data_IF_231462643185
#
_entry.id   IF_231462643185
#
_cell.length_a   1.000
_cell.length_b   1.000
_cell.length_c   1.000
_cell.angle_alpha   90.00
_cell.angle_beta   90.00
_cell.angle_gamma   90.00
#
_symmetry.space_group_name_H-M   'P 1'
#
loop_
_entity.id
_entity.type
_entity.pdbx_description
1 polymer ?
#
# COMPACT_ATOMS: atom_id res chain seq x y z
N UNK A 1 -1.17 -4.73 -9.28
CA UNK A 1 -1.54 -4.58 -8.05
C UNK A 1 -2.92 -4.09 -8.39
N UNK A 2 -3.44 -4.22 -6.81
CA UNK A 2 -4.48 -4.46 -6.47
C UNK A 2 -4.94 -3.12 -5.41
N UNK A 3 -6.11 -2.04 -5.97
CA UNK A 3 -6.48 -0.72 -4.79
C UNK A 3 -7.75 -1.28 -4.89
N UNK A 4 -8.25 -1.44 -3.61
CA UNK A 4 -9.49 -1.02 -2.79
C UNK A 4 -10.50 -0.16 -3.50
N UNK A 5 -11.62 0.10 -3.71
CA UNK A 5 -12.56 1.28 -3.91
C UNK A 5 -13.09 1.75 -2.56
N UNK A 6 -13.08 2.76 -2.70
CA UNK A 6 -13.39 4.10 -1.93
C UNK A 6 -12.52 4.35 -0.68
N UNK A 7 -11.09 4.33 -1.29
CA UNK A 7 -9.51 4.96 -0.24
C UNK A 7 -9.60 6.49 -0.63
N UNK A 8 -9.69 6.94 0.76
CA UNK A 8 -9.52 8.22 0.64
C UNK A 8 -8.13 8.91 -0.34
N UNK A 9 -9.03 10.32 -0.91
CA UNK A 9 -7.84 10.80 -1.74
C UNK A 9 -6.76 11.29 -0.78
N UNK A 10 -5.31 11.13 -0.83
CA UNK A 10 -4.64 11.94 -0.46
C UNK A 10 -5.11 13.12 -0.58
N UNK A 11 -5.08 14.29 0.35
CA UNK A 11 -4.94 15.80 -0.28
C UNK A 11 -3.35 16.72 -0.46
N UNK A 12 -2.51 15.76 0.26
CA UNK A 12 -1.29 16.64 -0.11
C UNK A 12 -0.45 16.30 -1.73
N UNK A 13 -1.43 14.92 -1.94
CA UNK A 13 -0.66 14.17 -3.05
C UNK A 13 -1.48 14.31 -3.92
N UNK A 14 -2.31 14.95 -4.95
CA UNK A 14 -2.96 15.02 -6.08
C UNK A 14 -3.21 13.60 -7.07
N UNK A 15 -4.05 13.13 -6.57
CA UNK A 15 -3.98 11.72 -7.83
C UNK A 15 -3.56 10.38 -6.84
N UNK A 16 -3.19 10.79 -5.72
CA UNK A 16 -3.07 9.39 -4.77
C UNK A 16 -3.96 9.22 -3.71
N UNK A 17 -3.86 8.07 -3.21
CA UNK A 17 -5.11 7.38 -2.04
C UNK A 17 -4.24 7.01 -1.22
N UNK A 18 -5.03 7.41 0.13
CA UNK A 18 -4.22 6.77 1.67
C UNK A 18 -4.78 5.71 1.50
N UNK A 19 -4.06 4.98 2.03
CA UNK A 19 -4.29 3.52 3.08
C UNK A 19 -3.19 2.38 3.51
N UNK A 20 -3.72 1.06 3.31
CA UNK A 20 -2.58 -0.02 3.94
C UNK A 20 -1.96 -0.42 2.70
N UNK A 21 -0.70 -0.39 2.25
CA UNK A 21 -0.24 -1.26 1.21
C UNK A 21 0.37 -2.66 1.74
N UNK A 22 0.63 -3.84 0.93
CA UNK A 22 1.56 -4.89 0.94
C UNK A 22 2.52 -4.90 0.04
N UNK A 23 3.91 -4.38 0.28
CA UNK A 23 4.90 -4.01 -0.34
C UNK A 23 6.04 -4.67 0.04
N UNK A 24 7.06 -4.98 -1.21
CA UNK A 24 8.47 -5.74 -0.90
C UNK A 24 9.31 -5.23 -1.33
N UNK A 25 10.76 -4.37 -0.80
CA UNK A 25 11.63 -3.57 -0.96
C UNK A 25 12.36 -3.99 -2.21
N UNK A 26 12.77 -5.58 -2.49
CA UNK A 26 13.73 -6.15 -2.78
C UNK A 26 13.33 -7.30 -3.61
N UNK A 27 13.02 -7.29 -4.92
CA UNK A 27 12.97 -6.81 -5.95
C UNK A 27 11.52 -5.50 -5.13
N UNK A 28 11.76 -4.26 -5.60
CA UNK A 28 10.14 -3.79 -5.77
C UNK A 28 9.08 -4.07 -6.05
N UNK A 29 7.76 -4.40 -5.42
CA UNK A 29 6.73 -4.74 -5.85
C UNK A 29 5.51 -4.15 -4.25
N UNK A 30 4.60 -3.50 -5.28
CA UNK A 30 3.20 -3.52 -4.73
C UNK A 30 2.52 -4.20 -4.63
N UNK A 31 1.97 -4.88 -4.25
CA UNK A 31 1.34 -5.94 -4.30
C UNK A 31 -0.32 -5.08 -4.10
N UNK A 32 -0.92 -4.14 -3.38
CA UNK A 32 -2.07 -3.74 -3.51
C UNK A 32 -2.45 -2.71 -2.00
N UNK A 33 -3.52 -1.40 -2.49
CA UNK A 33 -4.04 -1.13 -1.10
C UNK A 33 -5.25 -1.69 -0.98
N UNK A 34 -5.46 -1.36 0.62
CA UNK A 34 -6.56 -2.03 1.36
C UNK A 34 -6.87 -0.84 2.42
N UNK A 35 -8.19 -1.19 2.46
CA UNK A 35 -8.82 -0.17 3.37
C UNK A 35 -8.29 -0.08 5.26
N UNK A 36 -8.19 -1.02 5.31
CA UNK A 36 -7.91 -1.92 6.93
C UNK A 36 -6.11 -2.08 7.09
N UNK A 37 -5.68 -2.35 8.03
CA UNK A 37 -4.49 -3.15 7.96
C UNK A 37 -4.86 -4.69 8.46
N UNK A 38 -5.75 -4.81 8.73
CA UNK A 38 -6.02 -6.48 9.03
C UNK A 38 -5.85 -7.26 7.55
N UNK A 39 -6.78 -6.32 6.63
CA UNK A 39 -6.83 -6.46 5.34
C UNK A 39 -5.83 -6.85 4.35
N UNK A 40 -4.67 -5.89 4.59
CA UNK A 40 -3.75 -6.16 4.22
C UNK A 40 -2.86 -7.04 5.40
N UNK A 41 -2.83 -7.30 6.20
CA UNK A 41 -2.17 -8.09 6.80
C UNK A 41 -2.62 -9.43 6.78
N UNK A 42 -3.95 -9.82 6.42
CA UNK A 42 -4.23 -10.95 6.00
C UNK A 42 -3.68 -11.43 4.38
N UNK A 43 -3.90 -10.18 3.74
CA UNK A 43 -3.17 -10.56 2.28
C UNK A 43 -1.86 -11.00 2.34
N UNK A 44 -1.17 -9.95 3.25
CA UNK A 44 0.61 -9.89 3.62
C UNK A 44 0.75 -11.52 4.05
N UNK A 45 0.07 -12.08 4.66
CA UNK A 45 0.38 -13.95 5.60
C UNK A 45 0.01 -14.29 4.22
N UNK A 46 -0.99 -14.51 3.40
CA UNK A 46 -0.80 -15.62 2.21
C UNK A 46 0.43 -15.32 1.25
N UNK A 47 1.19 -14.25 1.16
CA UNK A 47 2.76 -14.24 0.39
C UNK A 47 3.65 -14.82 0.98
N UNK A 48 4.41 -15.29 -0.04
CA UNK A 48 5.48 -15.56 0.55
C UNK A 48 6.96 -14.83 0.17
N UNK A 49 7.72 -14.80 1.29
CA UNK A 49 8.63 -13.73 0.70
C UNK A 49 9.31 -12.53 1.81
N UNK A 50 9.74 -11.41 1.71
CA UNK A 50 9.88 -10.40 2.69
C UNK A 50 8.84 -9.16 2.36
N UNK A 51 7.57 -9.74 2.13
CA UNK A 51 6.64 -8.38 2.03
C UNK A 51 6.21 -7.98 3.39
N UNK A 52 5.84 -6.53 3.71
CA UNK A 52 5.51 -5.79 5.04
C UNK A 52 3.96 -5.47 4.55
N UNK A 53 3.70 -4.79 5.75
CA UNK A 53 2.21 -4.23 5.80
C UNK A 53 2.85 -2.67 6.05
N UNK A 54 2.60 -1.78 5.34
CA UNK A 54 2.72 0.01 5.80
C UNK A 54 1.58 0.67 5.32
N UNK A 55 1.63 1.98 6.16
CA UNK A 55 0.21 2.53 5.78
C UNK A 55 1.35 4.17 5.37
N UNK A 56 0.37 4.39 4.38
CA UNK A 56 1.11 5.58 3.10
C UNK A 56 0.19 6.31 2.13
N UNK A 57 0.65 6.33 0.80
CA UNK A 57 0.10 7.10 -0.26
C UNK A 57 0.46 6.59 -1.21
N UNK A 58 -0.35 6.20 -2.13
CA UNK A 58 -0.29 5.60 -3.51
C UNK A 58 -1.06 6.32 -4.73
N UNK A 59 -0.10 6.48 -5.48
CA UNK A 59 -0.55 7.17 -7.15
C UNK A 59 -1.09 5.90 -7.66
N UNK A 60 -2.79 6.72 -8.57
CA UNK A 60 -3.26 6.00 -9.16
C UNK A 60 -2.51 5.54 -10.19
N UNK A 61 -2.80 4.70 -11.00
CA UNK A 61 -2.66 4.07 -12.30
C UNK A 61 -0.85 3.77 -12.51
N UNK A 62 -0.26 3.99 -11.72
CA UNK A 62 1.53 3.57 -11.21
C UNK A 62 1.66 2.05 -10.19
N UNK A 63 2.99 2.21 -9.77
CA UNK A 63 3.15 1.09 -8.54
C UNK A 63 3.62 2.09 -7.78
N UNK A 64 3.81 3.50 -7.66
CA UNK A 64 4.68 4.54 -6.86
C UNK A 64 4.03 4.39 -5.79
N UNK A 65 4.30 4.35 -4.63
CA UNK A 65 3.88 4.15 -3.18
C UNK A 65 4.79 5.30 -2.45
N UNK A 66 4.45 5.83 -1.41
CA UNK A 66 5.17 6.43 0.12
C UNK A 66 4.37 6.38 1.47
N UNK A 67 5.30 5.71 2.47
CA UNK A 67 5.24 5.45 3.41
C UNK A 67 5.82 5.93 4.29
N UNK A 68 5.79 7.07 5.38
CA UNK A 68 6.12 7.23 6.57
C UNK A 68 7.14 6.02 7.44
N UNK A 69 8.32 6.47 7.48
CA UNK A 69 8.87 5.77 8.32
C UNK A 69 9.17 6.35 9.84
N UNK A 70 8.73 5.64 10.91
CA UNK A 70 8.47 6.13 11.93
C UNK A 70 9.51 5.27 12.59
N UNK A 71 10.65 6.84 12.81
CA UNK A 71 12.17 6.74 13.63
C UNK A 71 11.78 6.07 14.93
#
# INVERSE_FOLDING_TARGET
>A
MFVENGLKADSDNRGWVLGWAVVRSKPWHLVGMYATEDGAKSKCSELNGEYEVRYGSHRLGSDDFVYIDVI
#
